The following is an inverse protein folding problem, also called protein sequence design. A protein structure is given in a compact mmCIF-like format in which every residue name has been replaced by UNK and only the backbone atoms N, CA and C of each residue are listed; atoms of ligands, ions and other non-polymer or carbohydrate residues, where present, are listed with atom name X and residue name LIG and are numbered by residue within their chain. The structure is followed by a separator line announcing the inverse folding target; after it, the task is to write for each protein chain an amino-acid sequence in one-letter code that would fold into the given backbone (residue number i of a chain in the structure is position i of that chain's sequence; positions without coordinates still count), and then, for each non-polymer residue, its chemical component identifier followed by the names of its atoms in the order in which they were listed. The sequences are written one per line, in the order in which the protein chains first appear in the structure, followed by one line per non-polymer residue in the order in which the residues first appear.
data_IF_592872455016
#
_entry.id   IF_592872455016
#
_cell.length_a   1.000
_cell.length_b   1.000
_cell.length_c   1.000
_cell.angle_alpha   90.00
_cell.angle_beta   90.00
_cell.angle_gamma   90.00
#
_symmetry.space_group_name_H-M   'P 1'
#
loop_
_entity.id
_entity.type
_entity.pdbx_description
1 polymer ?
#
# COMPACT_ATOMS: atom_id res chain seq x y z
N UNK A 1 20.88 -20.54 0.69
CA UNK A 1 20.48 -20.64 0.71
C UNK A 1 20.32 -19.59 0.68
N UNK A 2 20.00 -19.88 0.05
CA UNK A 2 19.42 -18.92 0.43
C UNK A 2 18.67 -18.51 0.46
N UNK A 3 18.69 -18.38 0.20
CA UNK A 3 17.97 -17.33 0.12
C UNK A 3 17.64 -16.69 0.52
N UNK A 4 17.61 -16.69 0.66
CA UNK A 4 16.92 -16.26 0.41
C UNK A 4 15.85 -15.29 0.31
N UNK A 5 16.25 -15.00 0.38
CA UNK A 5 15.54 -14.67 0.13
C UNK A 5 14.69 -14.23 -0.12
N UNK A 6 15.12 -14.72 0.29
CA UNK A 6 14.21 -13.89 0.65
C UNK A 6 13.99 -13.12 0.56
N UNK A 7 14.21 -13.22 0.77
CA UNK A 7 13.85 -12.39 0.63
C UNK A 7 13.39 -11.85 0.37
N UNK A 8 13.44 -11.88 0.44
CA UNK A 8 13.12 -11.27 -0.01
C UNK A 8 12.57 -10.58 0.73
N UNK A 9 12.33 -11.20 0.24
CA UNK A 9 12.21 -10.82 0.57
C UNK A 9 11.71 -9.55 0.93
N UNK A 10 12.30 -9.83 1.49
CA UNK A 10 11.11 -9.24 1.30
C UNK A 10 10.82 -8.35 1.29
N UNK A 11 11.50 -8.40 1.12
CA UNK A 11 11.18 -7.50 1.03
C UNK A 11 10.14 -6.76 0.46
N UNK A 12 10.47 -6.53 0.96
CA UNK A 12 9.58 -5.27 0.50
C UNK A 12 9.93 -3.92 -0.26
N UNK A 13 10.50 -5.07 -0.79
CA UNK A 13 10.71 -3.60 -1.82
C UNK A 13 8.72 -3.54 -2.55
N UNK A 14 8.09 -2.71 -1.82
CA UNK A 14 7.08 -2.57 -2.62
C UNK A 14 7.15 -1.61 -3.63
N UNK A 15 7.12 -1.72 -5.14
CA UNK A 15 6.92 -0.81 -6.00
C UNK A 15 5.58 0.09 -6.08
N UNK A 16 5.85 1.30 -6.39
CA UNK A 16 4.28 1.87 -7.01
C UNK A 16 3.39 1.41 -7.59
N UNK A 17 3.43 0.73 -8.16
CA UNK A 17 2.54 -0.15 -9.10
C UNK A 17 1.80 -1.38 -7.83
N UNK A 18 2.70 -2.18 -7.41
CA UNK A 18 2.20 -3.03 -5.99
C UNK A 18 1.02 -2.14 -5.08
N UNK A 19 1.68 -0.63 -4.63
CA UNK A 19 0.87 -0.34 -3.45
C UNK A 19 -0.39 0.35 -4.59
N UNK A 20 -0.22 0.83 -5.45
CA UNK A 20 -1.52 1.00 -6.33
C UNK A 20 -2.63 -0.02 -6.11
N UNK A 21 -2.21 -1.01 -6.68
CA UNK A 21 -2.70 -2.42 -6.43
C UNK A 21 -3.40 -2.25 -5.08
N UNK A 22 -2.68 -2.56 -4.28
CA UNK A 22 -2.94 -3.02 -2.68
C UNK A 22 -3.92 -1.66 -2.10
N UNK A 23 -4.23 -0.23 -3.01
CA UNK A 23 -4.78 0.78 -2.61
C UNK A 23 -6.32 1.03 -3.06
N UNK A 24 -6.14 0.05 -4.00
CA UNK A 24 -7.49 -0.64 -4.65
C UNK A 24 -8.23 -1.54 -4.12
N UNK A 25 -7.32 -2.40 -3.46
CA UNK A 25 -7.82 -3.50 -2.69
C UNK A 25 -8.51 -2.89 -1.66
N UNK A 26 -7.70 -2.46 -0.84
CA UNK A 26 -7.68 -1.28 0.68
C UNK A 26 -9.42 -0.83 0.64
N UNK A 27 -9.64 0.00 -0.49
CA UNK A 27 -10.82 1.02 -1.16
C UNK A 27 -11.98 -0.05 -0.91
N UNK A 28 -11.72 -1.26 -2.42
CA UNK A 28 -12.94 -1.79 -2.31
C UNK A 28 -13.00 -2.47 -1.22
N UNK A 29 -12.21 -3.17 0.03
CA UNK A 29 -12.39 -3.53 1.45
C UNK A 29 -13.48 -2.42 2.07
N UNK A 30 -12.50 -1.36 2.34
CA UNK A 30 -13.53 -0.54 2.56
C UNK A 30 -15.20 0.16 2.32
N UNK A 31 -14.92 -0.26 0.77
CA UNK A 31 -16.19 0.58 0.60
C UNK A 31 -17.46 -1.15 0.58
N UNK A 32 -16.84 -1.77 0.60
CA UNK A 32 -17.88 -2.99 1.24
C UNK A 32 -18.18 -2.77 2.72
N UNK A 33 -17.56 -2.76 3.12
CA UNK A 33 -17.85 -2.70 4.98
C UNK A 33 -18.79 -1.46 5.34
N UNK A 34 -19.14 -1.51 6.17
CA UNK A 34 -20.33 -0.68 6.92
C UNK A 34 -19.67 0.41 7.22
N UNK A 35 -20.34 1.82 6.87
CA UNK A 35 -19.76 2.71 7.61
C UNK A 35 -19.52 2.84 9.22
N UNK A 36 -17.94 2.98 9.56
CA UNK A 36 -18.52 3.10 11.02
C UNK A 36 -18.18 1.76 11.80
N UNK A 37 -17.44 0.48 10.64
CA UNK A 37 -17.63 -0.42 11.71
C UNK A 37 -15.82 -0.70 11.55
N UNK A 38 -15.86 -2.02 12.64
CA UNK A 38 -14.08 -2.27 12.21
C UNK A 38 -13.36 -2.54 11.69
N UNK A 39 -14.24 -3.42 10.63
CA UNK A 39 -13.86 -3.64 9.28
C UNK A 39 -13.08 -2.08 8.69
N UNK A 40 -14.38 -1.26 8.12
CA UNK A 40 -14.68 -0.01 7.46
C UNK A 40 -13.37 0.26 8.19
N UNK A 41 -12.82 0.77 9.72
CA UNK A 41 -11.71 1.65 10.33
C UNK A 41 -10.56 0.93 10.12
N UNK A 42 -10.59 -0.40 9.71
CA UNK A 42 -9.19 -0.85 9.33
C UNK A 42 -8.84 -0.68 8.29
N UNK A 43 -9.69 -0.82 7.22
CA UNK A 43 -9.61 -0.41 5.96
C UNK A 43 -8.72 0.86 5.14
N UNK A 44 -9.83 1.78 6.06
CA UNK A 44 -9.69 3.31 6.33
C UNK A 44 -8.11 3.50 6.60
N UNK A 45 -7.77 3.20 7.25
CA UNK A 45 -6.62 3.52 8.15
C UNK A 45 -5.78 2.47 6.93
N UNK A 46 -5.80 1.48 6.40
CA UNK A 46 -4.76 1.00 5.85
C UNK A 46 -4.67 2.00 4.09
N UNK A 47 -5.66 2.39 4.07
CA UNK A 47 -5.54 3.61 2.39
C UNK A 47 -4.71 4.60 2.68
N UNK A 48 -4.69 5.32 4.10
CA UNK A 48 -3.94 6.60 4.21
C UNK A 48 -2.52 5.93 4.52
N UNK A 49 -2.35 4.56 5.04
CA UNK A 49 -0.84 4.67 5.19
C UNK A 49 -0.27 4.39 3.59
N UNK A 50 -1.07 3.54 2.56
CA UNK A 50 -0.69 3.14 1.39
C UNK A 50 -0.48 4.58 0.50
N UNK A 51 -1.53 5.15 1.00
CA UNK A 51 -1.17 6.58 0.10
C UNK A 51 -0.14 7.21 0.72
N UNK A 52 0.43 7.63 2.00
CA UNK A 52 1.95 8.19 2.20
C UNK A 52 2.80 6.99 1.70
N UNK A 53 2.85 6.10 1.34
CA UNK A 53 3.59 5.37 0.87
C UNK A 53 4.35 6.12 -0.75
N UNK A 54 2.77 5.56 -1.16
CA UNK A 54 2.80 6.43 -2.90
C UNK A 54 3.31 7.66 -3.06
N UNK A 55 3.12 9.00 -1.85
CA UNK A 55 3.64 9.91 -2.06
C UNK A 55 4.91 9.77 -1.42
N UNK A 56 5.87 8.70 -1.21
CA UNK A 56 6.94 9.17 -0.63
C UNK A 56 7.98 8.82 -1.99
N UNK A 57 7.27 7.41 -2.51
CA UNK A 57 7.79 7.28 -3.43
C UNK A 57 7.66 8.13 -5.04
N UNK A 58 6.35 8.54 -4.97
CA UNK A 58 6.68 9.82 -6.25
C UNK A 58 7.49 10.84 -5.95
N UNK A 59 7.72 11.53 -4.63
CA UNK A 59 8.53 12.51 -4.23
C UNK A 59 10.16 11.92 -4.71
N UNK A 60 10.04 10.85 -4.43
CA UNK A 60 11.49 10.40 -4.48
C UNK A 60 12.05 10.40 -6.31
N UNK A 61 10.94 10.25 -6.92
CA UNK A 61 11.25 9.80 -8.34
C UNK A 61 11.91 10.94 -9.17
N UNK A 62 12.54 10.69 -10.20
CA UNK A 62 13.45 11.83 -10.43
C UNK A 62 13.16 11.50 -12.26
N UNK A 63 12.50 12.71 -12.88
CA UNK A 63 11.87 14.01 -11.89
C UNK A 63 10.63 13.56 -11.07
N UNK A 64 10.27 14.24 -9.88
CA UNK A 64 9.15 13.94 -8.70
C UNK A 64 7.57 14.06 -9.69
N UNK A 65 6.84 13.27 -9.33
CA UNK A 65 5.64 12.84 -9.44
C UNK A 65 4.57 14.28 -9.02
N UNK A 66 5.08 14.50 -7.83
CA UNK A 66 4.51 15.51 -7.46
C UNK A 66 5.14 16.54 -6.15
#
# INVERSE_FOLDING_TARGET
MSEPQQAGDAAPATTRDELLVQHMDARRRRNAAEPGSHEWEQASVEVGRIEVEIARIERAMDPPLV
#
